data_IF_526952501004
#
_entry.id   IF_526952501004
#
_cell.length_a   1.000
_cell.length_b   1.000
_cell.length_c   1.000
_cell.angle_alpha   90.00
_cell.angle_beta   90.00
_cell.angle_gamma   90.00
#
_symmetry.space_group_name_H-M   'P 1'
#
loop_
_entity.id
_entity.type
_entity.pdbx_description
1 polymer ?
#
# COMPACT_ATOMS: atom_id res chain seq x y z
N UNK A 1 2.91 7.77 -17.57
CA UNK A 1 2.89 6.30 -16.93
C UNK A 1 1.09 6.46 -16.65
N UNK A 2 0.46 5.54 -16.91
CA UNK A 2 -1.20 5.82 -16.12
C UNK A 2 -1.22 5.75 -14.94
N UNK A 3 -1.22 6.70 -14.24
CA UNK A 3 -1.75 6.90 -12.78
C UNK A 3 -3.04 6.25 -12.30
N UNK A 4 -2.91 5.15 -12.55
CA UNK A 4 -3.78 4.15 -12.12
C UNK A 4 -4.55 4.80 -10.72
N UNK A 5 -5.39 4.92 -10.69
CA UNK A 5 -5.79 4.95 -9.21
C UNK A 5 -7.03 3.89 -8.55
N UNK A 6 -7.25 3.29 -7.53
CA UNK A 6 -8.07 2.08 -7.50
C UNK A 6 -8.69 2.70 -6.15
N UNK A 7 -10.14 2.20 -6.24
CA UNK A 7 -10.69 3.06 -4.82
C UNK A 7 -10.21 2.40 -3.12
N UNK A 8 -9.78 1.78 -3.15
CA UNK A 8 -8.74 1.48 -2.00
C UNK A 8 -7.87 0.72 -1.94
N UNK A 9 -6.96 -0.04 -0.91
CA UNK A 9 -6.26 -0.89 -0.72
C UNK A 9 -6.45 -2.48 -1.18
N UNK A 10 -7.64 -2.79 -1.25
CA UNK A 10 -7.98 -3.95 -1.65
C UNK A 10 -7.99 -3.75 -3.10
N UNK A 11 -8.35 -2.99 -3.79
CA UNK A 11 -8.64 -2.98 -4.93
C UNK A 11 -7.39 -2.72 -6.19
N UNK A 12 -6.23 -2.32 -5.25
CA UNK A 12 -4.69 -2.01 -5.71
C UNK A 12 -4.60 -3.72 -5.66
N UNK A 13 -4.64 -4.18 -4.34
CA UNK A 13 -4.57 -5.24 -4.27
C UNK A 13 -4.28 -6.26 -5.53
N UNK A 14 -5.76 -6.19 -5.57
CA UNK A 14 -6.25 -6.94 -6.40
C UNK A 14 -6.09 -6.60 -8.14
N UNK A 15 -5.83 -5.48 -8.44
CA UNK A 15 -5.65 -4.87 -9.85
C UNK A 15 -3.75 -4.62 -10.06
N UNK A 16 -3.08 -4.65 -8.66
CA UNK A 16 -1.95 -4.35 -9.29
C UNK A 16 -0.75 -5.41 -8.05
N UNK A 17 -0.74 -6.79 -9.20
CA UNK A 17 0.51 -8.09 -8.49
C UNK A 17 1.64 -7.34 -8.11
N UNK A 18 2.37 -5.84 -8.43
CA UNK A 18 3.46 -5.90 -7.70
C UNK A 18 3.20 -4.67 -6.99
N UNK A 19 2.10 -4.13 -6.50
CA UNK A 19 2.02 -3.72 -5.26
C UNK A 19 1.45 -4.42 -3.75
N UNK A 20 0.62 -5.80 -4.61
CA UNK A 20 0.67 -6.43 -3.70
C UNK A 20 1.93 -7.58 -3.27
N UNK A 21 3.07 -7.75 -4.14
CA UNK A 21 4.04 -8.31 -4.02
C UNK A 21 4.74 -7.22 -3.12
N UNK A 22 4.80 -6.18 -3.23
CA UNK A 22 5.33 -5.17 -1.91
C UNK A 22 4.75 -5.30 -0.92
N UNK A 23 3.67 -5.38 -0.42
CA UNK A 23 2.38 -5.65 0.52
C UNK A 23 3.09 -6.57 1.77
N UNK A 24 3.07 -7.66 0.78
CA UNK A 24 3.19 -8.77 1.27
C UNK A 24 4.74 -9.20 1.72
N UNK A 25 5.54 -8.11 1.39
CA UNK A 25 7.38 -8.29 2.00
C UNK A 25 7.61 -6.84 3.30
N UNK A 26 6.62 -6.51 3.40
CA UNK A 26 6.26 -5.45 4.69
C UNK A 26 6.37 -6.22 6.17
N UNK A 27 7.14 -5.63 7.16
CA UNK A 27 7.10 -6.53 8.69
C UNK A 27 5.47 -6.33 8.76
N UNK A 28 4.68 -7.51 9.90
CA UNK A 28 3.70 -7.62 9.71
C UNK A 28 2.71 -6.44 10.80
N UNK A 29 3.32 -5.56 11.35
CA UNK A 29 2.60 -4.22 11.76
C UNK A 29 2.53 -3.22 11.05
N UNK A 30 3.40 -2.85 10.17
CA UNK A 30 3.20 -2.11 9.03
C UNK A 30 2.25 -2.63 8.19
N UNK A 31 2.32 -3.75 7.98
CA UNK A 31 0.88 -4.62 7.33
C UNK A 31 -0.34 -3.89 7.74
N UNK A 32 -0.70 -4.27 9.05
CA UNK A 32 -1.72 -3.98 9.84
C UNK A 32 -1.99 -2.52 9.90
N UNK A 33 -1.00 -1.97 9.91
CA UNK A 33 -1.42 -0.22 9.95
C UNK A 33 -1.56 0.15 9.02
N UNK A 34 -0.79 -0.04 7.55
CA UNK A 34 -1.58 -0.13 6.40
C UNK A 34 -3.27 -0.59 6.08
N UNK A 35 -3.16 -1.53 6.31
CA UNK A 35 -4.92 -1.84 6.85
C UNK A 35 -5.48 -1.18 6.96
N UNK A 36 -5.44 -0.77 7.78
CA UNK A 36 -6.30 0.50 9.01
C UNK A 36 -6.40 1.66 8.25
N UNK A 37 -5.74 2.27 7.45
CA UNK A 37 -5.74 3.06 6.60
C UNK A 37 -6.08 2.59 5.11
N UNK A 38 -6.39 1.65 4.48
CA UNK A 38 -6.61 1.19 3.50
C UNK A 38 -7.37 1.53 2.72
N UNK A 39 -8.46 2.76 2.92
CA UNK A 39 -9.38 3.14 2.66
C UNK A 39 -8.64 4.83 1.74
N UNK A 40 -7.74 4.97 2.04
CA UNK A 40 -7.40 6.18 1.73
C UNK A 40 -5.72 5.61 0.71
N UNK A 41 -5.55 4.51 0.55
CA UNK A 41 -4.37 4.49 -0.27
C UNK A 41 -5.20 3.69 -1.66
N UNK A 42 -4.98 4.49 -2.62
CA UNK A 42 -5.33 4.53 -3.82
C UNK A 42 -4.13 3.79 -5.32
N UNK A 43 -3.25 3.56 -5.04
CA UNK A 43 -1.79 3.77 -5.81
C UNK A 43 -1.11 3.28 -4.88
N UNK A 44 -0.28 2.09 -6.09
CA UNK A 44 1.35 1.48 -5.70
C UNK A 44 2.11 2.98 -4.92
N UNK A 45 2.07 4.23 -5.73
CA UNK A 45 2.91 5.19 -5.33
C UNK A 45 2.54 5.76 -3.70
N UNK A 46 1.20 5.69 -3.51
CA UNK A 46 0.97 6.43 -2.10
C UNK A 46 0.90 5.17 -0.66
N UNK A 47 0.77 3.48 -1.66
CA UNK A 47 1.62 2.61 -1.10
C UNK A 47 2.87 2.61 0.00
N UNK A 48 3.55 3.19 -1.24
CA UNK A 48 5.46 3.08 -1.08
C UNK A 48 5.50 4.32 -0.16
N UNK A 49 4.83 5.60 -0.45
CA UNK A 49 5.43 6.56 0.49
C UNK A 49 4.86 6.30 1.54
N UNK A 50 3.39 5.88 2.06
CA UNK A 50 3.11 5.23 3.39
C UNK A 50 4.18 4.55 3.70
N UNK A 51 4.54 3.37 3.41
CA UNK A 51 4.82 2.25 3.98
C UNK A 51 6.68 2.64 4.47
N UNK A 52 6.98 3.84 3.65
CA UNK A 52 8.48 4.54 3.89
C UNK A 52 8.54 5.37 5.10
N UNK A 53 7.65 6.44 5.17
CA UNK A 53 7.44 6.99 6.30
C UNK A 53 7.00 6.24 7.66
N UNK A 54 6.24 5.04 7.35
CA UNK A 54 5.80 4.23 8.81
C UNK A 54 7.25 3.57 9.33
N UNK A 55 8.12 2.74 8.63
CA UNK A 55 9.56 2.45 8.42
C UNK A 55 10.64 3.13 8.95
N UNK A 56 10.01 4.83 8.53
CA UNK A 56 11.28 5.79 8.89
C UNK A 56 11.00 5.95 10.29
N UNK A 57 10.05 5.99 10.99
CA UNK A 57 9.21 6.43 12.18
C UNK A 57 9.14 5.39 13.49
N UNK A 58 9.63 4.38 13.11
CA UNK A 58 10.50 2.96 14.08
C UNK A 58 11.82 3.32 14.67
#
# INVERSE_FOLDING_TARGET
MSNQKYQNLAGLMDGCSRAEQYFSKLPSYIQETIRQRGDHIHSEQELHDYAENLLRNE
#
